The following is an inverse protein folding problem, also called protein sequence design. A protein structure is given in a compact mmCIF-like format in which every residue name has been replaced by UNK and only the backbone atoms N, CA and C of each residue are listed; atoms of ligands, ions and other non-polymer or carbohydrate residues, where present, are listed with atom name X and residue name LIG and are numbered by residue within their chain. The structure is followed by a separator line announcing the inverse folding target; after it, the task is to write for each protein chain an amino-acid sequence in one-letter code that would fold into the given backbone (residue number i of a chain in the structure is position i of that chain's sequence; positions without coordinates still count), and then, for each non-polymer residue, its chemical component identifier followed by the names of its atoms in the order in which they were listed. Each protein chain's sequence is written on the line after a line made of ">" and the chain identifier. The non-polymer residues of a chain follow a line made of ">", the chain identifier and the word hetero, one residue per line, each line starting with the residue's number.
data_IF_860257034326
#
_entry.id   IF_860257034326
#
_cell.length_a   1.000
_cell.length_b   1.000
_cell.length_c   1.000
_cell.angle_alpha   90.00
_cell.angle_beta   90.00
_cell.angle_gamma   90.00
#
_symmetry.space_group_name_H-M   'P 1'
#
loop_
_entity.id
_entity.type
_entity.pdbx_description
1 polymer ?
#
# COMPACT_ATOMS: atom_id res chain seq x y z
N UNK A 1 -16.37 -2.19 2.98
CA UNK A 1 -16.36 -1.36 1.94
C UNK A 1 -15.05 -1.18 1.25
N UNK A 2 -14.74 -1.17 -0.04
CA UNK A 2 -13.63 -0.81 -0.44
C UNK A 2 -13.09 0.66 -0.06
N UNK A 3 -11.68 0.44 -0.06
CA UNK A 3 -11.27 1.66 0.38
C UNK A 3 -11.10 2.85 -1.25
N UNK A 4 -11.06 2.02 -2.19
CA UNK A 4 -11.45 2.32 -3.54
C UNK A 4 -11.37 1.19 -4.62
N UNK A 5 -12.20 1.84 -5.54
CA UNK A 5 -12.39 0.71 -7.06
C UNK A 5 -11.51 1.61 -8.07
N UNK A 6 -11.00 1.08 -9.13
CA UNK A 6 -10.29 1.59 -9.98
C UNK A 6 -9.00 1.58 -9.67
N UNK A 7 -8.30 2.51 -10.37
CA UNK A 7 -6.73 3.44 -10.26
C UNK A 7 -6.45 3.99 -8.91
N UNK A 8 -5.50 3.91 -8.17
CA UNK A 8 -4.99 4.41 -7.29
C UNK A 8 -3.22 4.50 -7.97
N UNK A 9 -2.72 5.87 -7.83
CA UNK A 9 -1.40 5.99 -8.30
C UNK A 9 -0.89 5.78 -7.39
N UNK A 10 0.41 4.80 -6.96
CA UNK A 10 1.36 5.06 -6.53
C UNK A 10 2.57 6.15 -6.98
N UNK A 11 2.25 7.32 -6.39
CA UNK A 11 3.01 8.60 -6.84
C UNK A 11 3.99 8.44 -6.81
N UNK A 12 5.18 9.17 -7.42
CA UNK A 12 6.63 9.53 -7.18
C UNK A 12 6.61 10.70 -6.11
N UNK A 13 7.77 10.69 -5.96
CA UNK A 13 8.31 11.66 -4.56
C UNK A 13 9.13 12.70 -5.28
N UNK A 14 8.70 13.88 -5.99
CA UNK A 14 10.05 14.60 -6.80
C UNK A 14 10.57 15.45 -5.87
N UNK A 15 12.00 15.68 -6.06
CA UNK A 15 13.08 15.72 -5.12
C UNK A 15 14.00 16.96 -6.05
N UNK A 16 14.51 17.98 -5.22
CA UNK A 16 15.40 19.24 -5.54
C UNK A 16 16.69 18.58 -5.99
N UNK A 17 17.53 19.12 -6.39
CA UNK A 17 18.95 18.93 -7.19
C UNK A 17 19.53 18.39 -5.67
N UNK A 18 19.40 19.04 -4.75
CA UNK A 18 20.05 18.87 -3.35
C UNK A 18 19.36 17.44 -2.44
N UNK A 19 18.62 16.91 -3.54
CA UNK A 19 17.84 15.87 -2.69
C UNK A 19 16.43 16.14 -1.30
N UNK A 20 16.63 17.00 -1.43
CA UNK A 20 15.11 17.26 -0.44
C UNK A 20 13.81 17.11 -1.27
N UNK A 21 12.84 17.29 -0.90
CA UNK A 21 11.11 16.70 -1.45
C UNK A 21 10.61 17.93 -1.78
N UNK A 22 10.68 18.13 -3.05
CA UNK A 22 10.27 19.29 -3.67
C UNK A 22 8.54 18.98 -3.52
N UNK A 23 7.72 19.79 -2.69
CA UNK A 23 6.71 20.14 -2.15
C UNK A 23 5.76 20.86 -3.25
N UNK A 24 6.09 21.62 -3.91
CA UNK A 24 5.53 22.82 -4.67
C UNK A 24 5.47 21.69 -5.80
N UNK A 25 6.34 20.80 -6.29
CA UNK A 25 6.21 19.98 -7.33
C UNK A 25 4.94 18.95 -6.68
N UNK A 26 5.37 18.48 -5.62
CA UNK A 26 4.27 17.36 -5.34
C UNK A 26 2.75 17.59 -5.59
N UNK A 27 2.76 18.96 -5.26
CA UNK A 27 1.18 19.42 -4.95
C UNK A 27 0.44 19.65 -6.42
N UNK A 28 1.70 20.04 -7.52
CA UNK A 28 1.09 19.89 -8.79
C UNK A 28 1.00 18.53 -9.10
N UNK A 29 1.43 17.45 -8.87
CA UNK A 29 1.55 16.57 -9.14
C UNK A 29 0.11 15.48 -8.52
N UNK A 30 -0.33 15.83 -7.58
CA UNK A 30 -1.44 15.76 -6.62
C UNK A 30 -2.64 16.22 -7.35
N UNK A 31 -2.38 17.74 -8.07
CA UNK A 31 -3.92 18.42 -8.89
C UNK A 31 -3.97 17.67 -9.86
N UNK A 32 -2.42 17.19 -10.55
CA UNK A 32 -3.15 17.05 -12.18
C UNK A 32 -3.64 15.09 -12.11
N UNK A 33 -3.11 14.88 -10.93
CA UNK A 33 -3.77 13.30 -10.67
C UNK A 33 -5.30 13.32 -10.54
N UNK A 34 -5.43 14.05 -9.33
CA UNK A 34 -6.92 14.58 -9.25
C UNK A 34 -7.75 14.96 -10.22
N UNK A 35 -6.84 15.88 -11.14
CA UNK A 35 -7.97 16.46 -12.11
C UNK A 35 -8.07 15.58 -13.02
N UNK A 36 -7.03 14.43 -13.56
CA UNK A 36 -7.19 13.12 -14.75
C UNK A 36 -7.41 11.74 -13.66
N UNK A 37 -8.59 12.09 -12.76
CA UNK A 37 -9.49 10.93 -12.57
C UNK A 37 -9.09 9.83 -12.15
N UNK A 38 -7.51 9.75 -10.89
CA UNK A 38 -7.18 8.78 -10.13
C UNK A 38 -8.39 8.70 -9.39
N UNK A 39 -8.27 7.62 -8.57
CA UNK A 39 -9.03 7.07 -7.96
C UNK A 39 -8.91 7.10 -6.22
N UNK A 40 -7.39 6.78 -6.30
CA UNK A 40 -6.92 7.53 -4.82
C UNK A 40 -5.12 7.55 -5.28
N UNK A 41 -4.76 8.13 -4.47
CA UNK A 41 -3.12 8.63 -4.44
C UNK A 41 -2.80 7.60 -3.06
N UNK A 42 -1.27 7.15 -3.88
CA UNK A 42 -0.69 6.26 -2.44
C UNK A 42 0.49 6.65 -2.59
N UNK A 43 0.67 7.33 -0.54
CA UNK A 43 2.01 7.85 -1.17
C UNK A 43 3.04 7.71 -0.42
N UNK A 44 4.26 7.56 -0.46
CA UNK A 44 5.59 6.85 0.03
C UNK A 44 5.42 5.10 -0.02
N UNK A 45 4.93 5.08 -1.08
CA UNK A 45 5.03 3.80 -1.82
C UNK A 45 6.66 3.14 -2.38
N UNK A 46 6.76 2.29 -3.26
CA UNK A 46 8.20 1.86 -3.09
C UNK A 46 8.59 3.27 -4.57
N UNK A 47 7.41 2.94 -5.50
CA UNK A 47 7.98 4.37 -6.38
C UNK A 47 8.20 5.42 -6.01
N UNK A 48 7.19 6.20 -4.45
CA UNK A 48 7.67 7.17 -4.30
C UNK A 48 8.89 7.20 -3.29
N UNK A 49 10.31 6.16 -3.62
CA UNK A 49 11.58 5.93 -2.97
C UNK A 49 11.58 6.24 -1.34
N UNK A 50 10.40 5.69 -0.80
CA UNK A 50 10.47 5.55 0.43
C UNK A 50 11.66 5.25 1.75
N UNK A 51 12.15 4.12 0.72
CA UNK A 51 13.47 3.47 1.30
C UNK A 51 14.60 4.24 1.30
N UNK A 52 14.30 5.33 0.61
CA UNK A 52 15.84 6.53 0.69
C UNK A 52 14.88 7.25 1.61
N UNK A 53 14.66 7.91 2.11
CA UNK A 53 13.89 9.01 2.86
C UNK A 53 14.51 8.79 4.61
N UNK A 54 14.68 9.79 4.95
CA UNK A 54 14.38 9.34 6.75
C UNK A 54 13.04 9.03 7.33
N UNK A 55 12.76 8.54 8.64
CA UNK A 55 11.84 8.67 8.97
C UNK A 55 11.33 9.67 9.03
N UNK A 56 11.68 10.97 9.44
CA UNK A 56 10.94 11.80 9.20
C UNK A 56 10.89 12.87 7.93
N UNK A 57 11.37 12.60 6.91
CA UNK A 57 10.59 13.12 5.73
C UNK A 57 9.70 12.65 5.03
N UNK A 58 9.46 10.70 5.40
CA UNK A 58 8.92 9.84 5.13
C UNK A 58 7.10 10.89 6.15
N UNK A 59 7.52 10.55 7.26
CA UNK A 59 6.38 11.11 7.93
C UNK A 59 5.91 12.44 7.55
N UNK A 60 6.97 13.86 6.92
CA UNK A 60 6.18 14.74 6.74
C UNK A 60 5.96 14.54 5.21
N UNK A 61 6.12 13.61 4.37
CA UNK A 61 5.35 13.53 3.01
C UNK A 61 4.68 13.07 3.39
N UNK A 62 3.75 12.23 4.14
CA UNK A 62 2.38 11.70 4.01
C UNK A 62 1.30 12.83 4.85
N UNK A 63 1.97 13.41 6.21
CA UNK A 63 1.33 14.54 6.55
C UNK A 63 0.95 15.72 5.23
N UNK A 64 1.70 16.47 4.74
CA UNK A 64 1.80 16.70 3.41
C UNK A 64 0.91 16.37 2.28
N UNK A 65 1.05 15.16 2.00
CA UNK A 65 0.00 14.85 1.47
C UNK A 65 -1.44 14.55 1.57
N UNK A 66 -1.84 14.28 2.44
CA UNK A 66 -3.24 14.21 3.47
C UNK A 66 -3.63 15.37 3.74
N UNK A 67 -3.13 16.07 4.29
CA UNK A 67 -3.50 18.22 4.52
C UNK A 67 -3.49 18.96 3.03
N UNK A 68 -3.26 18.35 1.78
CA UNK A 68 -3.18 18.73 0.83
C UNK A 68 -4.38 18.52 -0.57
N UNK A 69 -4.59 17.27 -0.35
CA UNK A 69 -5.45 16.31 -0.69
C UNK A 69 -7.34 17.06 -0.48
N UNK A 70 -6.71 16.80 1.02
CA UNK A 70 -8.58 17.59 2.08
C UNK A 70 -10.20 16.49 1.41
N UNK A 71 -9.12 15.13 1.59
CA UNK A 71 -10.48 14.30 1.28
C UNK A 71 -11.09 14.21 -0.09
N UNK A 72 -10.08 14.77 -1.22
CA UNK A 72 -10.88 14.59 -2.66
C UNK A 72 -10.85 13.41 -2.83
N UNK A 73 -9.53 12.89 -2.52
CA UNK A 73 -9.86 10.97 -3.14
C UNK A 73 -9.12 10.31 -1.65
N UNK A 74 -9.45 9.05 -1.77
CA UNK A 74 -8.61 8.46 -0.58
C UNK A 74 -7.05 8.93 -0.65
N UNK A 75 -6.37 8.57 0.31
CA UNK A 75 -4.72 8.74 0.46
C UNK A 75 -4.63 7.64 1.17
N UNK A 76 -3.90 6.37 0.85
CA UNK A 76 -2.89 5.51 1.27
C UNK A 76 -1.79 5.76 1.35
N UNK A 77 -1.17 5.56 2.95
CA UNK A 77 -0.41 5.69 3.23
C UNK A 77 0.66 4.79 3.06
N UNK A 78 1.92 4.66 2.70
CA UNK A 78 3.21 3.32 2.56
C UNK A 78 3.94 3.54 3.94
N UNK A 79 3.58 2.81 5.17
CA UNK A 79 3.87 2.57 6.15
C UNK A 79 4.58 1.15 6.55
N UNK A 80 5.06 0.30 5.49
CA UNK A 80 5.18 -1.23 5.53
C UNK A 80 7.14 -0.86 5.93
N UNK A 81 7.42 -1.81 6.76
CA UNK A 81 8.93 -1.91 7.25
C UNK A 81 9.61 -3.24 7.17
N UNK A 82 10.64 -3.84 6.81
CA UNK A 82 11.07 -4.93 7.82
C UNK A 82 11.43 -4.87 9.38
N UNK A 83 11.39 -3.97 10.02
CA UNK A 83 11.39 -4.01 11.44
C UNK A 83 10.03 -3.51 12.34
N UNK A 84 9.24 -4.51 12.37
CA UNK A 84 7.86 -4.61 12.85
C UNK A 84 7.43 -3.37 13.84
N UNK A 85 8.67 -3.10 14.88
CA UNK A 85 8.38 -1.65 15.72
C UNK A 85 8.17 -0.23 14.56
N UNK A 86 9.12 -0.06 13.79
CA UNK A 86 9.26 1.09 12.78
C UNK A 86 7.68 1.18 11.89
N UNK A 87 7.18 -0.18 11.62
CA UNK A 87 6.13 -0.37 10.78
C UNK A 87 5.06 0.24 11.77
N UNK A 88 4.77 -0.45 13.06
CA UNK A 88 4.13 0.33 13.94
C UNK A 88 4.09 2.27 14.33
N UNK A 89 5.05 2.29 14.21
CA UNK A 89 5.33 4.12 14.46
C UNK A 89 5.03 4.88 12.86
N UNK A 90 5.34 4.18 12.14
CA UNK A 90 5.07 4.80 10.88
C UNK A 90 3.50 5.04 10.67
N UNK A 91 2.71 3.89 11.01
CA UNK A 91 1.12 3.40 10.44
C UNK A 91 0.87 4.57 11.86
N UNK A 92 1.17 4.56 12.73
CA UNK A 92 0.69 5.51 14.03
C UNK A 92 0.73 7.00 13.23
N UNK A 93 1.67 7.27 12.94
CA UNK A 93 1.79 8.72 12.33
C UNK A 93 1.14 9.11 11.14
N UNK A 94 0.99 8.06 10.42
CA UNK A 94 0.20 8.24 8.98
C UNK A 94 -1.33 8.05 9.74
N UNK A 95 -1.95 8.00 10.65
CA UNK A 95 -2.96 7.68 11.38
C UNK A 95 -3.39 9.33 12.02
N UNK A 96 -2.30 9.86 12.51
CA UNK A 96 -2.01 10.83 13.17
C UNK A 96 -2.25 12.03 12.33
N UNK A 97 -1.89 11.82 10.69
CA UNK A 97 -1.90 12.71 9.70
C UNK A 97 -3.40 12.93 9.02
N UNK A 98 -4.11 11.55 9.19
CA UNK A 98 -5.51 11.79 8.93
C UNK A 98 -5.67 11.23 7.73
N UNK A 99 -4.52 9.95 7.06
CA UNK A 99 -5.16 9.38 5.90
C UNK A 99 -6.21 8.15 6.02
N UNK A 100 -6.40 7.82 4.71
CA UNK A 100 -7.70 6.61 4.65
C UNK A 100 -7.59 5.56 4.70
N UNK A 101 -5.64 4.68 4.70
CA UNK A 101 -5.54 3.88 4.83
C UNK A 101 -4.20 3.80 5.18
N UNK A 102 -3.35 2.46 5.29
CA UNK A 102 -1.98 2.47 5.60
C UNK A 102 -2.08 1.12 4.13
N UNK A 103 -0.54 1.30 3.72
CA UNK A 103 -0.11 0.40 2.43
C UNK A 103 1.13 -0.49 3.29
N UNK A 104 0.98 -1.11 3.76
CA UNK A 104 2.28 -2.33 4.30
C UNK A 104 2.84 -3.39 3.90
N UNK A 105 3.81 -3.54 2.59
CA UNK A 105 4.76 -4.28 2.56
C UNK A 105 5.22 -5.25 3.43
N UNK A 106 5.54 -6.29 2.74
CA UNK A 106 6.00 -7.18 3.75
C UNK A 106 7.48 -7.39 3.82
N UNK A 107 7.81 -7.86 5.33
CA UNK A 107 9.01 -7.25 5.74
C UNK A 107 10.14 -7.99 4.50
N UNK A 108 10.75 -7.22 4.06
CA UNK A 108 11.61 -7.17 3.16
C UNK A 108 12.93 -7.18 3.83
N UNK A 109 14.13 -8.21 3.57
CA UNK A 109 15.51 -8.29 3.19
C UNK A 109 15.93 -9.69 4.62
N UNK A 110 14.88 -10.02 5.61
CA UNK A 110 15.34 -10.48 7.07
C UNK A 110 14.06 -11.72 6.54
N UNK A 111 13.38 -11.96 5.55
CA UNK A 111 12.80 -13.47 4.83
C UNK A 111 11.93 -13.90 5.97
N UNK A 112 10.84 -13.42 6.52
CA UNK A 112 9.99 -14.07 7.41
C UNK A 112 9.06 -15.08 7.00
N UNK A 113 8.88 -15.89 7.94
CA UNK A 113 8.02 -17.14 7.65
C UNK A 113 6.71 -16.92 7.88
N UNK A 114 6.14 -17.93 7.36
CA UNK A 114 4.26 -17.56 7.36
C UNK A 114 4.14 -17.05 8.06
N UNK A 115 4.20 -17.88 9.29
CA UNK A 115 3.75 -17.42 10.93
C UNK A 115 4.44 -15.89 11.34
N UNK A 116 5.64 -15.63 10.61
CA UNK A 116 6.28 -14.27 11.38
C UNK A 116 5.39 -13.21 10.24
N UNK A 117 4.69 -13.41 9.51
CA UNK A 117 3.87 -12.40 8.47
C UNK A 117 2.97 -12.49 9.32
N UNK A 118 2.28 -13.27 9.87
CA UNK A 118 0.94 -13.36 10.58
C UNK A 118 1.09 -12.20 11.87
N UNK A 119 2.04 -12.46 12.81
CA UNK A 119 2.11 -12.00 13.46
C UNK A 119 2.62 -10.16 13.22
N UNK A 120 3.59 -10.06 12.30
CA UNK A 120 3.94 -8.78 12.00
C UNK A 120 2.22 -8.21 11.58
N UNK A 121 1.64 -8.46 10.28
CA UNK A 121 0.09 -7.56 10.08
C UNK A 121 -0.63 -7.53 11.44
N UNK A 122 -0.78 -8.48 12.23
CA UNK A 122 -1.40 -8.44 13.37
C UNK A 122 -0.87 -7.61 14.38
N UNK A 123 0.36 -7.40 14.61
CA UNK A 123 0.87 -6.41 14.97
C UNK A 123 1.03 -5.37 14.68
N UNK A 124 1.59 -4.47 13.29
CA UNK A 124 0.62 -3.58 12.78
C UNK A 124 -0.56 -3.12 12.93
N UNK A 125 -1.62 -4.08 12.65
CA UNK A 125 -2.99 -3.61 13.22
C UNK A 125 -3.63 -3.39 14.43
N UNK A 126 -2.94 -4.09 15.40
CA UNK A 126 -3.61 -3.96 16.75
C UNK A 126 -3.14 -2.24 16.92
N UNK A 127 -2.25 -1.28 16.50
CA UNK A 127 -1.95 -0.54 16.57
C UNK A 127 -2.47 1.06 16.36
N UNK A 128 -3.33 0.30 14.89
CA UNK A 128 -4.02 1.08 14.24
C UNK A 128 -5.69 1.31 14.51
N UNK A 129 -6.31 2.03 14.10
CA UNK A 129 -7.67 1.81 13.69
C UNK A 129 -7.84 1.91 11.88
N UNK A 130 -6.72 2.28 11.28
CA UNK A 130 -7.12 2.57 9.80
C UNK A 130 -7.25 1.39 8.87
N UNK A 131 -7.43 1.38 8.31
CA UNK A 131 -7.68 0.09 7.05
C UNK A 131 -6.34 -0.02 6.94
N UNK A 132 -5.89 -1.74 6.46
CA UNK A 132 -4.86 -1.69 5.81
C UNK A 132 -4.44 -3.08 4.51
N UNK A 133 -3.99 -2.46 3.61
CA UNK A 133 -3.67 -3.05 2.61
C UNK A 133 -2.55 -3.66 2.70
N UNK A 134 -2.09 -5.22 2.06
CA UNK A 134 -1.40 -6.18 2.58
C UNK A 134 -0.81 -5.70 1.22
N UNK A 135 0.85 -5.77 1.16
CA UNK A 135 1.47 -5.79 -0.22
C UNK A 135 2.11 -6.56 -0.37
N UNK A 136 2.36 -7.44 -1.22
CA UNK A 136 3.03 -8.93 -1.83
C UNK A 136 4.18 -8.33 -2.88
N UNK A 137 5.33 -7.96 -2.47
CA UNK A 137 5.83 -8.02 -3.88
C UNK A 137 7.32 -8.68 -3.78
N UNK A 138 7.10 -10.13 -4.25
CA UNK A 138 8.28 -11.13 -3.47
C UNK A 138 10.03 -11.01 -4.58
N UNK A 139 9.45 -9.94 -5.44
CA UNK A 139 10.52 -9.50 -6.15
C UNK A 139 11.62 -8.61 -5.81
N UNK A 140 10.86 -7.94 -5.02
CA UNK A 140 11.37 -7.26 -4.12
C UNK A 140 12.23 -7.52 -2.54
N UNK A 141 10.73 -7.87 -1.85
CA UNK A 141 10.99 -8.66 -0.44
C UNK A 141 11.75 -9.54 -0.32
N UNK A 142 12.24 -10.47 -1.21
CA UNK A 142 12.19 -11.86 -1.08
C UNK A 142 11.30 -12.68 -0.42
N UNK A 143 10.08 -12.10 0.34
CA UNK A 143 8.95 -12.99 0.73
C UNK A 143 7.94 -12.89 0.48
N UNK A 144 7.05 -13.79 -0.21
CA UNK A 144 5.85 -14.29 -0.06
C UNK A 144 5.08 -14.69 0.32
N UNK A 145 3.69 -13.60 0.25
CA UNK A 145 2.30 -13.93 1.27
C UNK A 145 2.06 -15.22 0.18
N UNK A 146 2.10 -16.47 1.24
CA UNK A 146 0.75 -17.49 0.82
C UNK A 146 -0.56 -17.10 1.01
N UNK A 147 -1.46 -17.25 -0.34
CA UNK A 147 -2.69 -16.96 -0.23
C UNK A 147 -3.36 -17.43 1.38
N UNK A 148 -3.39 -18.88 1.51
CA UNK A 148 -3.69 -19.20 2.84
C UNK A 148 -3.16 -18.30 3.79
N UNK A 149 -2.27 -17.80 3.98
CA UNK A 149 -1.54 -16.63 4.84
C UNK A 149 -2.37 -15.17 4.56
N UNK A 150 -2.68 -14.74 3.70
CA UNK A 150 -3.71 -13.32 3.37
C UNK A 150 -4.76 -13.74 3.92
N UNK A 151 -5.33 -14.72 3.55
CA UNK A 151 -6.94 -15.34 4.11
C UNK A 151 -6.88 -15.47 5.42
N UNK A 152 -5.93 -16.09 5.98
CA UNK A 152 -5.98 -16.23 7.59
C UNK A 152 -5.94 -14.66 8.46
N UNK A 153 -5.07 -13.92 7.79
CA UNK A 153 -4.81 -12.76 7.84
C UNK A 153 -6.27 -12.04 8.13
N UNK A 154 -6.48 -11.96 6.86
CA UNK A 154 -7.97 -10.82 7.06
C UNK A 154 -9.49 -11.66 7.57
N UNK A 155 -8.85 -12.67 7.96
CA UNK A 155 -10.20 -13.26 8.58
C UNK A 155 -10.08 -12.98 10.26
N UNK A 156 -9.21 -13.00 10.76
CA UNK A 156 -8.19 -12.93 11.81
C UNK A 156 -8.05 -11.47 12.48
N UNK A 157 -8.03 -10.54 11.47
CA UNK A 157 -7.74 -9.09 11.91
C UNK A 157 -8.67 -8.16 11.06
N UNK A 158 -9.49 -7.82 11.89
CA UNK A 158 -10.44 -6.69 11.15
C UNK A 158 -10.20 -5.58 10.39
N UNK A 159 -8.91 -4.83 10.38
CA UNK A 159 -8.70 -4.09 9.73
C UNK A 159 -7.57 -4.35 8.58
N UNK A 160 -7.27 -5.75 8.63
CA UNK A 160 -6.70 -6.11 7.13
C UNK A 160 -7.80 -6.28 5.97
N UNK A 161 -8.12 -4.80 5.08
CA UNK A 161 -9.28 -5.03 4.34
C UNK A 161 -8.84 -5.47 2.63
N UNK A 162 -7.51 -5.45 2.52
CA UNK A 162 -7.09 -5.58 1.22
C UNK A 162 -5.86 -6.26 0.88
N UNK A 163 -5.09 -6.49 -0.09
CA UNK A 163 -3.53 -6.76 -0.82
C UNK A 163 -3.89 -6.33 -1.85
N UNK A 164 -2.59 -5.66 -2.26
CA UNK A 164 -2.08 -5.38 -3.04
C UNK A 164 -0.92 -6.84 -3.94
N UNK A 165 -1.45 -7.17 -4.77
CA UNK A 165 -0.74 -8.73 -4.92
C UNK A 165 0.27 -8.04 -6.28
N UNK A 166 1.73 -8.28 -6.24
CA UNK A 166 2.50 -7.87 -7.16
C UNK A 166 3.87 -9.27 -7.23
N UNK A 167 3.26 -10.21 -6.87
CA UNK A 167 4.21 -11.64 -7.27
C UNK A 167 4.16 -12.08 -8.64
N UNK A 168 3.51 -11.49 -9.99
CA UNK A 168 3.66 -11.49 -11.18
C UNK A 168 2.75 -13.29 -11.46
N UNK A 169 2.46 -14.24 -10.28
CA UNK A 169 2.11 -14.83 -10.25
C UNK A 169 0.22 -15.01 -10.49
N UNK A 170 -0.46 -15.25 -11.83
CA UNK A 170 -1.93 -15.22 -12.04
C UNK A 170 -2.48 -16.53 -11.45
N UNK A 171 -1.85 -17.31 -11.15
CA UNK A 171 -2.30 -18.58 -10.56
C UNK A 171 -2.22 -18.41 -9.27
N UNK A 172 -1.59 -17.61 -8.32
CA UNK A 172 -1.19 -17.42 -6.93
C UNK A 172 -2.86 -16.87 -6.95
N UNK A 173 -2.84 -15.16 -7.36
CA UNK A 173 -3.82 -15.01 -7.46
C UNK A 173 -5.26 -15.28 -7.50
N UNK A 174 -5.25 -16.61 -8.69
CA UNK A 174 -6.58 -17.05 -8.58
C UNK A 174 -7.00 -18.10 -7.55
N UNK A 175 -6.00 -18.64 -6.96
CA UNK A 175 -6.05 -19.17 -5.92
C UNK A 175 -6.59 -18.33 -4.45
N UNK A 176 -5.50 -17.55 -4.68
CA UNK A 176 -6.38 -16.39 -3.59
C UNK A 176 -7.88 -15.82 -3.48
N UNK A 177 -7.78 -15.07 -4.48
CA UNK A 177 -9.15 -15.42 -5.05
C UNK A 177 -10.56 -16.44 -4.67
N UNK A 178 -10.27 -17.63 -4.68
CA UNK A 178 -11.14 -18.99 -4.36
C UNK A 178 -11.10 -18.69 -2.91
N UNK A 179 -10.15 -18.99 -2.60
CA UNK A 179 -10.08 -18.51 -0.72
C UNK A 179 -10.43 -17.57 0.06
N UNK A 180 -10.44 -16.21 -1.17
CA UNK A 180 -10.93 -15.04 -0.13
C UNK A 180 -12.35 -15.10 0.35
N UNK A 181 -13.22 -15.77 -0.75
CA UNK A 181 -14.53 -15.47 -1.29
C UNK A 181 -14.77 -14.07 -0.67
N UNK A 182 -14.69 -13.42 -0.99
CA UNK A 182 -15.24 -11.69 -1.11
C UNK A 182 -14.49 -11.50 1.04
N UNK A 183 -13.80 -12.13 1.72
CA UNK A 183 -13.52 -11.53 2.68
C UNK A 183 -12.22 -10.50 2.65
N UNK A 184 -11.35 -10.24 1.50
CA UNK A 184 -10.41 -9.19 1.46
C UNK A 184 -10.25 -8.65 -0.43
N UNK A 185 -10.48 -7.06 -0.53
CA UNK A 185 -10.64 -6.65 -1.59
C UNK A 185 -8.92 -6.69 -2.41
N UNK A 186 -8.79 -7.09 -3.66
CA UNK A 186 -7.89 -7.61 -4.30
C UNK A 186 -7.02 -6.53 -5.21
N UNK A 187 -6.06 -5.59 -5.19
CA UNK A 187 -5.73 -4.48 -6.39
C UNK A 187 -4.22 -5.05 -6.89
N UNK A 188 -4.29 -4.96 -8.13
CA UNK A 188 -3.18 -5.13 -8.91
C UNK A 188 -2.25 -4.04 -8.15
N UNK A 189 -0.77 -4.86 -8.45
CA UNK A 189 0.28 -4.07 -8.75
C UNK A 189 1.02 -4.35 -9.88
N UNK A 190 0.56 -4.85 -10.47
CA UNK A 190 1.33 -5.00 -11.38
C UNK A 190 0.53 -4.64 -12.73
N UNK A 191 1.04 -3.19 -13.70
CA UNK A 191 0.24 -2.67 -14.74
C UNK A 191 -0.15 -3.54 -16.02
N UNK A 192 0.69 -4.25 -16.18
CA UNK A 192 0.54 -5.22 -17.29
C UNK A 192 -0.62 -6.96 -16.67
N UNK A 193 -0.99 -7.22 -15.48
CA UNK A 193 -1.94 -8.05 -14.68
C UNK A 193 -3.20 -7.75 -13.89
N UNK A 194 -3.44 -5.90 -14.91
CA UNK A 194 -5.05 -5.45 -14.35
C UNK A 194 -5.98 -6.19 -14.98
N UNK A 195 -6.01 -6.36 -15.79
CA UNK A 195 -7.21 -7.10 -16.81
C UNK A 195 -7.73 -8.54 -15.75
N UNK A 196 -6.35 -9.72 -16.00
CA UNK A 196 -6.31 -10.62 -15.07
C UNK A 196 -6.88 -10.93 -13.90
N UNK A 197 -6.48 -9.56 -13.25
CA UNK A 197 -6.70 -9.53 -11.63
C UNK A 197 -8.07 -8.90 -11.41
N UNK A 198 -8.72 -8.22 -12.51
CA UNK A 198 -10.11 -7.49 -12.60
C UNK A 198 -10.68 -9.11 -12.92
N UNK A 199 -10.78 -9.91 -14.01
CA UNK A 199 -11.69 -10.69 -14.37
C UNK A 199 -11.74 -11.65 -13.02
N UNK A 200 -10.88 -11.78 -11.85
CA UNK A 200 -10.84 -12.70 -10.99
C UNK A 200 -11.28 -12.04 -9.71
N UNK A 201 -11.98 -11.06 -9.75
CA UNK A 201 -13.11 -9.80 -8.72
C UNK A 201 -11.99 -9.05 -8.75
N UNK A 202 -10.95 -8.44 -8.80
CA UNK A 202 -10.40 -7.66 -7.92
C UNK A 202 -10.71 -6.39 -8.34
N UNK A 203 -10.53 -5.38 -7.35
CA UNK A 203 -10.98 -4.12 -7.36
C UNK A 203 -10.17 -2.67 -8.12
N UNK A 204 -9.39 -2.96 -8.53
CA UNK A 204 -8.67 -2.06 -9.11
C UNK A 204 -7.08 -2.32 -9.28
N UNK A 205 -6.21 -1.05 -9.53
CA UNK A 205 -4.52 -1.28 -9.73
C UNK A 205 -4.12 -0.62 -8.13
N UNK A 206 -3.06 -0.72 -7.61
CA UNK A 206 -2.30 0.40 -7.50
C UNK A 206 -0.80 0.58 -8.12
N UNK A 207 -1.17 1.87 -9.72
CA UNK A 207 0.03 1.89 -10.66
C UNK A 207 1.01 2.80 -10.83
N UNK A 208 1.84 2.19 -11.22
CA UNK A 208 3.16 2.45 -11.32
C UNK A 208 3.32 3.84 -12.87
N UNK A 209 2.20 3.06 -14.02
CA UNK A 209 2.29 4.17 -15.19
C UNK A 209 1.40 5.12 -15.28
N UNK A 210 0.17 5.25 -14.20
CA UNK A 210 -0.42 6.06 -13.89
C UNK A 210 0.00 7.37 -13.51
N UNK A 211 1.65 7.41 -13.31
CA UNK A 211 1.93 8.45 -12.93
C UNK A 211 2.27 9.75 -14.06
#
# INVERSE_FOLDING_TARGET
>A
MSIFTGAGVAIVTPMKANGEINYDKLAELLDYQINNSTDAIVICGTTGESATMTEEEHVEAIRFTADYVKKRVPVVAGTGSNCTKTAVELSKEAQAAGVDACLVVTPYYNKASQKGLIEHYTTVAKSIDLPIIMYNVPSRTGTNILPETAVKIAKEVKNVVAIKEASGNISQVAKLAALADGCIDIYSGNDDQVLPILSLGGKGVISVWSN
#
